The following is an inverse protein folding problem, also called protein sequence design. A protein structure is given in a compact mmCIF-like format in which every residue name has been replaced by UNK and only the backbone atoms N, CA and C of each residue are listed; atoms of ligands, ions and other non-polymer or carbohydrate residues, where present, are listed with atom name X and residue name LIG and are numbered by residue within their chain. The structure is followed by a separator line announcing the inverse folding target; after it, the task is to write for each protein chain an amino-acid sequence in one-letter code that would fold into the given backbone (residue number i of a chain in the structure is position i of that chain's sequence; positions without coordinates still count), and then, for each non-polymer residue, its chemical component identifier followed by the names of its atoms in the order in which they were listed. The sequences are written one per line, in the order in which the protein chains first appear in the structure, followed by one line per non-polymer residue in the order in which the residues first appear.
data_IF_504949902536
#
_entry.id   IF_504949902536
#
_cell.length_a   1.000
_cell.length_b   1.000
_cell.length_c   1.000
_cell.angle_alpha   90.00
_cell.angle_beta   90.00
_cell.angle_gamma   90.00
#
_symmetry.space_group_name_H-M   'P 1'
#
loop_
_entity.id
_entity.type
_entity.pdbx_description
1 polymer ?
#
# COMPACT_ATOMS: atom_id res chain seq x y z
N UNK A 1 -15.39 7.02 -9.77
CA UNK A 1 -14.94 5.82 -8.98
C UNK A 1 -14.39 4.80 -9.64
N UNK A 2 -14.77 4.04 -10.30
CA UNK A 2 -13.94 3.26 -11.42
C UNK A 2 -12.69 3.17 -11.91
N UNK A 3 -12.12 4.64 -12.19
CA UNK A 3 -11.22 4.80 -12.49
C UNK A 3 -9.57 5.00 -11.95
N UNK A 4 -10.02 5.11 -10.23
CA UNK A 4 -9.06 5.83 -9.63
C UNK A 4 -8.03 4.77 -9.26
N UNK A 5 -8.54 3.32 -8.53
CA UNK A 5 -7.53 2.84 -7.95
C UNK A 5 -6.87 2.29 -9.62
N UNK A 6 -7.21 2.18 -10.63
CA UNK A 6 -6.68 2.08 -11.83
C UNK A 6 -5.42 2.30 -12.09
N UNK A 7 -5.67 4.36 -11.78
CA UNK A 7 -3.72 5.13 -11.75
C UNK A 7 -2.83 4.75 -10.56
N UNK A 8 -3.44 4.63 -9.79
CA UNK A 8 -2.32 4.28 -8.29
C UNK A 8 -1.98 2.96 -9.03
N UNK A 9 -2.69 1.97 -9.36
CA UNK A 9 -2.11 0.53 -9.80
C UNK A 9 -1.35 0.94 -11.08
N UNK A 10 -1.56 1.44 -11.51
CA UNK A 10 -1.03 2.03 -13.15
C UNK A 10 0.43 2.46 -12.31
N UNK A 11 0.69 3.34 -11.57
CA UNK A 11 1.75 3.74 -11.09
C UNK A 11 2.66 2.64 -10.51
N UNK A 12 2.34 1.70 -9.68
CA UNK A 12 2.52 0.74 -9.21
C UNK A 12 3.07 -0.42 -9.93
N UNK A 13 2.14 -0.74 -11.22
CA UNK A 13 2.45 -1.65 -12.12
C UNK A 13 2.46 -1.64 -13.49
N UNK A 14 2.63 -0.95 -14.39
CA UNK A 14 2.77 -0.79 -15.56
C UNK A 14 4.47 -0.47 -15.73
N UNK A 15 4.81 -0.34 -14.76
CA UNK A 15 6.59 0.06 -14.43
C UNK A 15 7.44 -1.28 -13.95
N UNK A 16 6.70 -2.40 -14.89
CA UNK A 16 7.82 -3.87 -14.91
C UNK A 16 8.89 -3.61 -15.69
N UNK A 17 9.52 -2.40 -15.91
CA UNK A 17 10.70 -2.06 -16.99
C UNK A 17 11.28 -1.15 -16.04
N UNK A 18 11.72 -1.20 -14.79
CA UNK A 18 12.87 -0.49 -14.26
C UNK A 18 12.38 0.93 -13.24
N UNK A 19 12.24 0.50 -11.98
CA UNK A 19 12.19 1.78 -11.03
C UNK A 19 11.10 1.17 -9.17
N UNK A 20 10.31 0.14 -9.86
CA UNK A 20 9.91 -0.28 -8.36
C UNK A 20 10.51 -1.68 -7.47
N UNK A 21 10.44 -1.15 -5.91
CA UNK A 21 11.50 -2.32 -5.17
C UNK A 21 9.94 -2.69 -4.32
N UNK A 22 10.22 -4.01 -4.16
CA UNK A 22 9.60 -4.22 -3.13
C UNK A 22 10.17 -4.23 -1.77
N UNK A 23 9.99 -3.67 -0.50
CA UNK A 23 10.53 -3.07 0.20
C UNK A 23 10.63 -4.14 1.49
N UNK A 24 9.15 -4.67 1.67
CA UNK A 24 8.90 -6.25 2.88
C UNK A 24 7.82 -6.64 2.95
N UNK A 25 7.92 -7.73 3.36
CA UNK A 25 6.17 -7.96 3.31
C UNK A 25 6.05 -8.97 4.80
N UNK A 26 4.82 -9.30 5.85
CA UNK A 26 5.13 -10.32 6.20
C UNK A 26 5.19 -11.60 6.17
N UNK A 27 4.94 -12.09 4.50
CA UNK A 27 4.84 -13.65 4.23
C UNK A 27 6.39 -13.75 4.08
N UNK A 28 6.77 -15.11 5.17
CA UNK A 28 7.88 -15.06 5.26
C UNK A 28 8.70 -16.21 4.29
N UNK A 29 8.96 -15.50 2.85
CA UNK A 29 9.87 -16.23 1.92
C UNK A 29 11.18 -16.56 2.47
N UNK A 30 11.39 -18.00 1.90
CA UNK A 30 12.94 -18.34 1.88
C UNK A 30 13.50 -17.76 1.16
N UNK A 31 13.24 -16.62 0.53
CA UNK A 31 13.81 -15.72 -0.74
C UNK A 31 14.88 -14.83 0.17
N UNK A 32 15.98 -14.70 -0.12
CA UNK A 32 17.17 -13.69 0.11
C UNK A 32 16.50 -12.08 -0.05
N UNK A 33 16.42 -12.15 -1.47
CA UNK A 33 15.67 -11.08 -1.93
C UNK A 33 14.26 -10.20 -1.61
N UNK A 34 13.31 -11.32 -0.11
CA UNK A 34 12.31 -10.22 0.12
C UNK A 34 12.67 -10.22 2.05
N UNK A 35 12.46 -9.10 2.36
CA UNK A 35 12.36 -8.56 3.46
C UNK A 35 11.21 -9.44 4.69
N UNK A 36 11.19 -10.22 5.49
CA UNK A 36 10.08 -10.26 6.04
C UNK A 36 10.20 -9.03 7.50
N UNK A 37 9.10 -9.04 7.69
CA UNK A 37 8.51 -8.20 8.83
C UNK A 37 7.43 -8.71 9.51
N UNK A 38 7.79 -9.44 10.93
CA UNK A 38 6.60 -9.69 11.58
C UNK A 38 5.49 -8.48 11.87
N UNK A 39 4.28 -8.96 12.20
CA UNK A 39 3.31 -8.52 12.40
C UNK A 39 3.22 -7.23 13.68
N UNK A 40 3.47 -7.73 14.50
CA UNK A 40 3.87 -7.11 15.76
C UNK A 40 4.87 -6.14 15.69
N UNK A 41 5.72 -5.99 14.18
CA UNK A 41 6.53 -4.96 14.35
C UNK A 41 5.75 -4.02 13.09
N UNK A 42 4.90 -3.72 12.37
CA UNK A 42 4.09 -3.32 11.25
C UNK A 42 3.51 -1.65 11.71
N UNK A 43 3.22 -2.05 12.48
CA UNK A 43 3.21 -0.10 12.97
C UNK A 43 4.08 0.57 12.66
N UNK A 44 5.46 0.00 13.61
CA UNK A 44 6.88 0.69 13.61
C UNK A 44 7.13 0.98 11.77
N UNK A 45 7.28 0.09 11.41
CA UNK A 45 8.01 0.44 10.21
C UNK A 45 6.87 1.19 9.48
N UNK A 46 5.60 1.21 9.39
CA UNK A 46 4.67 1.83 8.41
C UNK A 46 5.00 3.54 8.82
N UNK A 47 5.19 3.83 10.13
CA UNK A 47 5.19 5.18 10.82
C UNK A 47 6.58 5.23 10.64
N UNK A 48 7.86 5.16 9.85
CA UNK A 48 8.69 5.49 9.68
C UNK A 48 8.35 6.46 8.03
N UNK A 49 7.22 5.63 7.23
CA UNK A 49 6.79 5.82 5.96
C UNK A 49 6.34 7.40 6.79
N UNK A 50 5.22 7.21 7.31
CA UNK A 50 4.43 8.70 7.94
C UNK A 50 5.34 9.55 7.82
N UNK A 51 6.35 9.44 8.94
CA UNK A 51 7.17 10.12 9.36
C UNK A 51 8.35 10.76 8.18
N UNK A 52 8.62 9.78 7.24
CA UNK A 52 9.54 10.12 6.15
C UNK A 52 8.49 11.26 5.18
N UNK A 53 7.51 10.51 4.86
CA UNK A 53 6.69 11.51 3.23
C UNK A 53 5.61 12.47 4.02
N UNK A 54 5.58 13.55 3.52
CA UNK A 54 4.59 14.39 3.51
C UNK A 54 3.24 14.56 3.91
N UNK A 55 2.91 13.41 2.99
CA UNK A 55 1.25 13.34 2.66
C UNK A 55 1.34 11.99 2.54
N UNK A 56 -0.04 11.27 2.80
CA UNK A 56 -0.88 9.91 2.19
C UNK A 56 -2.03 10.07 2.18
N UNK A 57 -2.37 9.05 1.35
CA UNK A 57 -3.98 8.74 0.64
C UNK A 57 -4.34 7.64 1.45
N UNK A 58 -5.31 7.46 1.87
CA UNK A 58 -6.55 6.56 2.54
C UNK A 58 -7.05 6.12 1.47
N UNK A 59 -7.15 4.61 1.00
CA UNK A 59 -7.57 3.79 -0.05
C UNK A 59 -8.30 2.92 1.01
N UNK A 60 -8.56 2.53 1.79
CA UNK A 60 -9.05 1.56 2.65
C UNK A 60 -10.76 1.48 2.74
N UNK A 61 -10.93 0.79 2.82
CA UNK A 61 -12.72 -0.40 2.67
C UNK A 61 -13.17 -0.78 1.93
N UNK A 62 -11.92 -1.52 0.93
CA UNK A 62 -12.43 -2.49 -0.29
C UNK A 62 -12.51 -3.59 0.04
N UNK A 63 -13.64 -4.49 -0.24
CA UNK A 63 -13.81 -5.71 -0.64
C UNK A 63 -12.84 -6.37 -1.20
N UNK A 64 -12.50 -7.69 -1.00
CA UNK A 64 -11.58 -8.19 -1.97
C UNK A 64 -11.91 -8.35 -3.16
N UNK A 65 -13.27 -9.21 -3.25
CA UNK A 65 -14.19 -9.07 -4.17
C UNK A 65 -13.95 -8.09 -5.33
N UNK A 66 -14.34 -7.29 -4.85
CA UNK A 66 -14.38 -6.15 -5.75
C UNK A 66 -12.99 -5.26 -6.11
N UNK A 67 -12.06 -5.13 -5.01
CA UNK A 67 -10.47 -4.84 -5.83
C UNK A 67 -10.21 -5.60 -6.98
N UNK A 68 -10.31 -7.08 -6.69
CA UNK A 68 -9.57 -7.81 -7.88
C UNK A 68 -10.86 -7.82 -9.10
N UNK A 69 -11.96 -7.46 -8.82
CA UNK A 69 -12.73 -7.11 -10.15
C UNK A 69 -12.14 -5.78 -10.52
N UNK A 70 -11.64 -4.64 -9.95
CA UNK A 70 -11.67 -3.46 -10.24
C UNK A 70 -10.43 -3.05 -10.58
N UNK A 71 -9.37 -4.43 -10.22
CA UNK A 71 -8.15 -4.13 -10.98
C UNK A 71 -7.45 -4.99 -11.68
N UNK A 72 -8.42 -6.13 -12.19
CA UNK A 72 -8.38 -6.69 -13.40
C UNK A 72 -8.63 -6.57 -14.54
N UNK A 73 -8.92 -5.39 -15.03
CA UNK A 73 -9.39 -4.49 -16.03
C UNK A 73 -7.77 -3.87 -16.17
N UNK A 74 -7.04 -4.28 -16.10
CA UNK A 74 -5.18 -3.84 -16.41
C UNK A 74 -4.19 -4.72 -15.87
N UNK A 75 -3.89 -5.77 -15.10
CA UNK A 75 -3.25 -6.32 -14.94
C UNK A 75 -3.93 -8.03 -14.36
N UNK A 76 -3.35 -8.71 -15.14
CA UNK A 76 -3.71 -10.63 -14.95
C UNK A 76 -3.49 -11.16 -13.98
N UNK A 77 -2.40 -10.35 -13.10
CA UNK A 77 -1.65 -11.08 -12.22
C UNK A 77 -1.96 -10.90 -10.61
N UNK A 78 -3.29 -10.92 -10.49
CA UNK A 78 -4.13 -10.95 -8.58
C UNK A 78 -4.80 -11.81 -8.23
N UNK A 79 -4.82 -13.13 -8.85
CA UNK A 79 -5.17 -13.94 -8.46
C UNK A 79 -5.12 -14.72 -6.80
N UNK A 80 -3.51 -14.20 -7.11
CA UNK A 80 -2.50 -14.96 -5.63
C UNK A 80 -3.62 -13.73 -4.33
N UNK A 81 -4.10 -12.74 -4.57
CA UNK A 81 -4.51 -12.74 -3.43
C UNK A 81 -6.14 -13.04 -2.92
N UNK A 82 -6.46 -14.34 -3.91
CA UNK A 82 -7.52 -15.02 -3.37
C UNK A 82 -7.00 -15.83 -2.25
N UNK A 83 -6.11 -16.58 -2.55
CA UNK A 83 -5.15 -17.54 -1.44
C UNK A 83 -4.97 -17.12 -0.51
N UNK A 84 -5.09 -15.82 -0.04
CA UNK A 84 -4.49 -14.71 1.23
C UNK A 84 -5.50 -14.82 2.15
N UNK A 85 -5.71 -15.95 3.91
CA UNK A 85 -7.25 -16.21 4.60
C UNK A 85 -6.41 -15.55 5.53
N UNK A 86 -4.98 -15.18 5.78
CA UNK A 86 -4.77 -14.49 7.27
C UNK A 86 -3.90 -13.06 6.61
N UNK A 87 -3.63 -12.19 7.86
CA UNK A 87 -3.40 -10.50 7.77
C UNK A 87 -2.40 -10.63 6.79
N UNK A 88 -2.13 -10.23 5.81
CA UNK A 88 -0.79 -10.25 5.07
C UNK A 88 -0.61 -8.80 4.89
N UNK A 89 0.39 -8.60 4.78
CA UNK A 89 0.87 -6.64 4.49
C UNK A 89 2.21 -6.70 3.93
N UNK A 90 1.97 -6.00 2.72
CA UNK A 90 3.40 -5.64 2.15
C UNK A 90 3.42 -4.28 1.61
N UNK A 91 4.87 -3.89 1.59
CA UNK A 91 5.19 -2.56 0.92
C UNK A 91 5.89 -2.45 -0.45
N UNK A 92 5.67 -1.76 -1.19
CA UNK A 92 6.14 -1.35 -2.60
C UNK A 92 6.43 -0.03 -2.52
N UNK A 93 7.74 -0.04 -3.33
CA UNK A 93 8.01 1.71 -3.48
C UNK A 93 8.21 1.56 -5.41
N UNK A 94 7.60 2.78 -5.66
CA UNK A 94 7.66 2.54 -7.05
C UNK A 94 8.20 4.66 -7.06
N UNK A 95 9.05 4.60 -8.43
CA UNK A 95 9.02 6.35 -8.44
C UNK A 95 7.84 7.21 -9.15
N UNK A 96 7.44 8.64 -9.03
CA UNK A 96 6.68 9.39 -9.95
C UNK A 96 7.03 10.41 -10.09
N UNK A 97 7.29 11.37 -11.21
CA UNK A 97 7.68 12.34 -11.39
C UNK A 97 9.30 12.73 -10.88
N UNK A 98 9.37 13.52 -9.87
CA UNK A 98 10.56 13.90 -9.52
C UNK A 98 10.78 13.07 -7.79
N UNK A 99 9.91 12.78 -7.31
CA UNK A 99 9.12 11.93 -5.93
C UNK A 99 9.62 10.02 -6.29
N UNK A 100 9.34 9.93 -5.35
CA UNK A 100 8.97 8.26 -4.91
C UNK A 100 7.52 8.44 -4.20
N UNK A 101 6.95 6.95 -4.30
CA UNK A 101 5.84 6.85 -3.81
C UNK A 101 5.96 5.27 -3.02
N UNK A 102 4.93 5.35 -2.15
CA UNK A 102 5.35 4.18 -1.17
C UNK A 102 4.09 3.13 -0.75
N UNK A 103 3.60 1.94 -1.65
CA UNK A 103 2.46 1.43 -1.04
C UNK A 103 2.38 0.69 -0.24
N UNK A 104 1.25 0.54 1.28
CA UNK A 104 1.42 -0.39 2.07
C UNK A 104 0.02 -0.97 1.67
N UNK A 105 -0.02 -2.42 1.31
CA UNK A 105 -1.28 -2.80 1.05
C UNK A 105 -1.55 -3.87 2.68
N UNK A 106 -2.65 -3.73 2.71
CA UNK A 106 -2.88 -5.11 3.68
C UNK A 106 -4.24 -5.89 3.38
N UNK A 107 -4.10 -7.18 3.30
CA UNK A 107 -4.91 -8.27 2.81
C UNK A 107 -5.40 -9.03 3.96
N UNK A 108 -6.52 -9.08 3.79
CA UNK A 108 -7.07 -10.16 4.84
C UNK A 108 -8.10 -10.98 3.82
N UNK A 109 -8.57 -12.14 4.27
CA UNK A 109 -9.94 -13.23 3.78
C UNK A 109 -10.44 -12.21 2.74
N UNK A 110 -11.07 -11.37 3.69
CA UNK A 110 -12.80 -10.50 3.02
C UNK A 110 -12.18 -9.10 2.60
N UNK A 111 -10.75 -8.46 2.77
CA UNK A 111 -11.18 -6.37 2.59
C UNK A 111 -9.40 -6.73 2.02
N UNK A 112 -9.31 -5.46 1.67
CA UNK A 112 -7.48 -5.00 0.96
C UNK A 112 -7.96 -3.63 1.42
N UNK A 113 -7.21 -2.80 2.18
CA UNK A 113 -6.74 -1.77 2.51
C UNK A 113 -5.39 -1.21 1.97
N UNK A 114 -5.37 0.03 1.30
CA UNK A 114 -4.35 0.38 0.56
C UNK A 114 -4.10 1.86 1.84
N UNK A 115 -2.83 1.90 1.73
CA UNK A 115 -2.34 3.40 2.22
C UNK A 115 -1.04 3.77 0.72
N UNK A 116 -0.99 5.13 0.49
CA UNK A 116 -0.42 5.13 -0.24
C UNK A 116 0.53 6.61 -0.19
N UNK A 117 2.22 6.51 0.49
CA UNK A 117 2.80 7.99 0.98
C UNK A 117 3.29 8.35 -0.25
N UNK A 118 3.62 9.57 -0.37
CA UNK A 118 4.17 10.51 -1.22
C UNK A 118 4.64 11.50 -0.42
N UNK A 119 5.93 12.61 -1.50
CA UNK A 119 6.44 14.08 -0.87
C UNK A 119 5.33 14.87 -2.39
N UNK A 120 5.32 14.10 -3.24
CA UNK A 120 4.25 14.91 -4.15
C UNK A 120 2.76 14.59 -4.51
N UNK A 121 1.90 15.56 -4.66
CA UNK A 121 0.13 15.06 -5.08
C UNK A 121 1.03 14.14 -6.52
N UNK A 122 0.26 13.20 -6.22
CA UNK A 122 0.46 11.99 -7.26
C UNK A 122 -0.84 12.46 -8.10
N UNK A 123 -1.96 13.02 -7.79
CA UNK A 123 -3.20 13.28 -8.76
C UNK A 123 -4.31 14.19 -8.08
N UNK A 124 -4.44 15.28 -9.21
CA UNK A 124 -5.11 16.07 -8.70
C UNK A 124 -6.44 16.12 -8.20
N UNK A 125 -6.94 14.92 -8.01
CA UNK A 125 -8.28 14.41 -8.03
C UNK A 125 -8.16 13.42 -6.48
N UNK A 126 -6.76 13.14 -6.10
CA UNK A 126 -7.21 12.60 -4.79
C UNK A 126 -6.98 13.43 -3.48
N UNK A 127 -7.70 13.57 -2.58
CA UNK A 127 -7.29 13.94 -1.60
C UNK A 127 -6.62 13.21 -0.53
N UNK A 128 -5.40 13.88 -0.42
CA UNK A 128 -4.55 13.67 0.27
C UNK A 128 -4.39 14.18 2.10
N UNK A 129 -3.72 13.59 2.33
CA UNK A 129 -3.67 14.08 4.28
C UNK A 129 -2.11 14.15 4.54
N UNK A 130 -2.09 15.58 4.66
CA UNK A 130 -0.79 15.94 5.50
C UNK A 130 0.13 15.18 6.51
N UNK A 131 1.53 14.83 6.38
CA UNK A 131 1.45 14.03 7.75
C UNK A 131 2.45 15.64 8.56
N UNK A 132 1.86 15.40 9.51
CA UNK A 132 1.97 16.25 10.45
C UNK A 132 2.89 15.64 12.10
N UNK A 133 3.84 15.86 12.65
CA UNK A 133 4.27 15.04 13.48
C UNK A 133 2.96 15.31 14.80
N UNK A 134 1.97 16.19 14.80
CA UNK A 134 1.59 16.22 16.04
C UNK A 134 0.16 15.10 15.66
N UNK A 135 -0.16 14.59 14.59
CA UNK A 135 -0.92 13.75 14.00
C UNK A 135 -0.41 12.12 14.16
N UNK A 136 0.60 12.27 14.05
CA UNK A 136 1.38 10.44 14.21
C UNK A 136 0.36 9.84 15.49
N UNK A 137 0.43 10.12 16.46
CA UNK A 137 0.14 9.41 17.07
C UNK A 137 -1.88 9.18 16.51
N UNK A 138 -2.29 9.91 16.31
CA UNK A 138 -3.92 9.68 15.91
C UNK A 138 -3.62 8.32 14.59
N UNK A 139 -2.76 9.05 13.84
CA UNK A 139 -2.47 7.96 12.68
C UNK A 139 -1.99 6.54 13.22
N UNK A 140 -1.33 6.29 14.35
CA UNK A 140 -0.93 4.69 14.72
C UNK A 140 -1.81 4.68 15.46
N UNK A 141 -2.67 4.94 15.86
CA UNK A 141 -4.23 4.44 16.53
C UNK A 141 -4.97 3.87 15.43
N UNK A 142 -5.30 4.96 14.19
CA UNK A 142 -6.14 4.61 13.39
C UNK A 142 -5.46 3.37 12.18
N UNK A 143 -3.91 3.49 11.98
CA UNK A 143 -2.97 2.14 11.78
C UNK A 143 -3.30 0.48 12.10
N UNK A 144 -3.87 0.89 13.87
CA UNK A 144 -3.78 -0.52 14.11
C UNK A 144 -5.79 -1.01 14.05
N UNK A 145 -6.30 0.26 13.58
CA UNK A 145 -7.54 -0.93 13.20
C UNK A 145 -7.81 -1.81 11.49
N UNK A 146 -6.54 -1.42 11.08
CA UNK A 146 -6.21 -2.11 10.27
C UNK A 146 -5.27 -3.59 9.96
N UNK A 147 -5.31 -3.97 11.15
CA UNK A 147 -4.50 -4.58 11.54
C UNK A 147 -5.11 -6.08 12.84
N UNK A 148 -6.45 -5.90 12.35
CA UNK A 148 -7.63 -6.46 12.73
C UNK A 148 -8.85 -7.04 11.86
#
# INVERSE_FOLDING_TARGET
MKTFILTILFVFFTSFVSGQQFLWSTIEEDSVSQKFVPVHLLNDEILKFYDHYKLHYDFTGYSKERFIKESSYGFDDWEFLNDITELTVLALRSNVGTGSVVLVMFITEININLIVFSNEDIENNFNYILNFSSDRKKFSTWLQTLMF
#
